data_IF_829061569939
#
_entry.id   IF_829061569939
#
_cell.length_a   1.000
_cell.length_b   1.000
_cell.length_c   1.000
_cell.angle_alpha   90.00
_cell.angle_beta   90.00
_cell.angle_gamma   90.00
#
_symmetry.space_group_name_H-M   'P 1'
#
loop_
_entity.id
_entity.type
_entity.pdbx_description
1 polymer ?
#
# COMPACT_ATOMS: atom_id res chain seq x y z
N UNK A 1 5.86 -11.59 11.33
CA UNK A 1 6.53 -13.10 11.66
C UNK A 1 5.73 -13.96 10.76
N UNK A 2 5.72 -15.11 10.72
CA UNK A 2 5.35 -15.95 10.29
C UNK A 2 4.63 -17.33 11.42
N UNK A 3 3.70 -17.65 12.13
CA UNK A 3 3.89 -18.43 13.03
C UNK A 3 3.25 -20.18 11.90
N UNK A 4 3.59 -21.61 12.55
CA UNK A 4 3.40 -21.96 12.10
C UNK A 4 2.74 -22.98 13.38
N UNK A 5 1.42 -23.68 13.59
CA UNK A 5 0.86 -24.74 14.47
C UNK A 5 1.74 -26.06 14.13
N UNK A 6 2.52 -26.72 14.50
CA UNK A 6 2.82 -28.42 14.67
C UNK A 6 1.99 -29.08 14.96
N UNK A 7 0.64 -28.48 15.49
CA UNK A 7 -0.15 -29.22 16.47
C UNK A 7 -0.16 -29.64 18.29
N UNK A 8 1.03 -29.00 18.26
CA UNK A 8 1.48 -28.68 19.22
C UNK A 8 1.80 -27.63 20.11
N UNK A 9 3.11 -26.84 19.23
CA UNK A 9 3.32 -25.62 19.61
C UNK A 9 3.21 -24.82 18.46
N UNK A 10 3.18 -23.55 19.24
CA UNK A 10 3.33 -22.75 18.06
C UNK A 10 5.03 -22.33 17.44
N UNK A 11 4.83 -22.00 16.13
CA UNK A 11 7.03 -21.89 16.43
C UNK A 11 6.84 -20.84 15.22
N UNK A 12 7.82 -19.83 15.21
CA UNK A 12 8.09 -18.61 14.39
C UNK A 12 8.86 -19.33 13.35
N UNK A 13 7.94 -19.66 12.26
CA UNK A 13 8.53 -20.04 10.71
C UNK A 13 9.52 -19.29 10.00
N UNK A 14 8.95 -17.94 9.96
CA UNK A 14 9.52 -17.26 9.23
C UNK A 14 9.75 -15.49 9.81
N UNK A 15 10.54 -14.47 10.27
CA UNK A 15 10.57 -13.54 10.55
C UNK A 15 11.06 -12.76 8.98
N UNK A 16 9.93 -11.72 8.24
CA UNK A 16 10.02 -10.54 7.15
C UNK A 16 10.15 -9.11 7.92
N UNK A 17 10.78 -8.47 7.33
CA UNK A 17 11.17 -7.15 7.86
C UNK A 17 11.08 -6.14 6.27
N UNK A 18 10.02 -5.12 5.90
CA UNK A 18 9.60 -4.41 5.08
C UNK A 18 11.19 -3.28 5.56
N UNK A 19 12.50 -4.00 4.76
CA UNK A 19 13.44 -3.28 5.29
C UNK A 19 13.75 -2.26 4.33
N UNK A 20 13.73 -0.46 4.67
CA UNK A 20 13.66 0.14 3.67
C UNK A 20 15.22 0.69 3.51
N UNK A 21 15.96 0.98 2.63
CA UNK A 21 17.27 1.94 2.29
C UNK A 21 17.04 3.04 3.11
N UNK A 22 18.22 3.15 3.76
CA UNK A 22 18.43 4.45 4.78
C UNK A 22 18.16 5.63 4.08
N UNK A 23 18.49 5.71 2.86
CA UNK A 23 18.73 7.17 2.33
C UNK A 23 16.92 7.53 1.57
N UNK A 24 15.66 6.47 1.87
CA UNK A 24 14.46 6.59 1.71
C UNK A 24 13.91 7.83 2.77
N UNK A 25 14.36 7.61 4.11
CA UNK A 25 13.86 7.97 5.46
C UNK A 25 15.08 9.32 4.95
N UNK A 26 16.03 9.98 4.59
CA UNK A 26 16.94 10.98 4.38
C UNK A 26 15.47 12.03 3.81
N UNK A 27 15.57 11.82 2.55
CA UNK A 27 14.70 12.31 1.58
C UNK A 27 13.44 12.75 2.11
N UNK A 28 12.59 12.07 2.37
CA UNK A 28 11.76 11.88 3.51
C UNK A 28 11.64 13.14 4.08
N UNK A 29 13.01 12.80 5.38
CA UNK A 29 13.21 14.13 6.15
C UNK A 29 13.45 15.47 5.87
N UNK A 30 14.35 15.56 4.79
CA UNK A 30 14.31 16.60 3.95
C UNK A 30 13.43 17.36 3.48
N UNK A 31 12.79 17.00 2.82
CA UNK A 31 11.31 17.45 2.51
C UNK A 31 10.45 17.51 3.77
N UNK A 32 10.48 17.35 4.62
CA UNK A 32 10.04 17.95 5.30
C UNK A 32 10.07 19.41 6.40
N UNK A 33 11.32 19.19 6.22
CA UNK A 33 12.29 20.52 6.56
C UNK A 33 12.50 21.83 5.68
N UNK A 34 11.68 21.80 4.46
CA UNK A 34 11.41 22.63 3.43
C UNK A 34 10.07 23.46 4.12
N UNK A 35 10.36 24.90 4.08
CA UNK A 35 9.45 25.74 4.80
C UNK A 35 8.40 25.83 3.03
N UNK A 36 8.47 25.63 2.19
CA UNK A 36 7.49 25.78 1.13
C UNK A 36 7.50 24.59 0.34
N UNK A 37 6.74 23.69 0.18
CA UNK A 37 6.85 22.37 -1.30
C UNK A 37 6.14 22.97 -2.37
N UNK A 38 6.78 22.63 -3.30
CA UNK A 38 5.42 22.36 -4.86
C UNK A 38 4.38 21.54 -4.50
N UNK A 39 3.41 21.60 -4.96
CA UNK A 39 2.51 20.72 -5.16
C UNK A 39 3.00 19.42 -5.35
N UNK A 40 3.91 18.87 -6.08
CA UNK A 40 4.22 17.61 -6.44
C UNK A 40 5.17 17.33 -5.31
N UNK A 41 6.09 17.99 -4.85
CA UNK A 41 6.76 17.79 -3.46
C UNK A 41 6.05 17.11 -2.35
N UNK A 42 4.87 17.83 -2.20
CA UNK A 42 3.88 17.98 -1.15
C UNK A 42 2.75 16.52 -1.38
N UNK A 43 2.83 15.96 -2.74
CA UNK A 43 2.26 14.77 -2.90
C UNK A 43 3.36 13.35 -2.75
N UNK A 44 4.43 13.70 -3.21
CA UNK A 44 5.63 12.73 -3.07
C UNK A 44 6.10 12.38 -1.57
N UNK A 45 5.89 13.60 -0.81
CA UNK A 45 6.50 13.88 0.92
C UNK A 45 5.49 12.65 1.15
N UNK A 46 3.77 12.85 0.68
CA UNK A 46 2.78 12.34 1.57
C UNK A 46 3.27 10.86 1.19
N UNK A 47 2.89 10.52 -0.19
CA UNK A 47 3.73 8.73 -0.86
C UNK A 47 4.71 8.77 0.46
N UNK A 48 5.92 9.50 0.30
CA UNK A 48 7.25 8.75 1.58
C UNK A 48 6.73 8.48 2.80
N UNK A 49 6.06 9.69 3.55
CA UNK A 49 5.17 9.30 4.36
C UNK A 49 4.71 8.33 4.62
N UNK A 50 3.83 7.59 4.02
CA UNK A 50 3.14 6.31 4.19
C UNK A 50 3.83 5.22 3.51
N UNK A 51 4.75 5.21 2.63
CA UNK A 51 5.73 3.93 2.37
C UNK A 51 6.02 3.93 3.43
N UNK A 52 7.12 4.87 4.15
CA UNK A 52 7.50 4.50 5.58
C UNK A 52 7.41 4.64 6.92
N UNK A 53 6.05 4.33 6.63
CA UNK A 53 4.67 4.58 8.14
C UNK A 53 4.79 2.90 8.07
N UNK A 54 4.19 2.49 9.44
CA UNK A 54 4.02 1.23 9.97
C UNK A 54 3.08 0.85 9.50
N UNK A 55 2.40 -0.30 9.32
CA UNK A 55 1.50 -1.20 8.82
C UNK A 55 -0.20 -0.60 9.37
N UNK A 56 0.24 -0.35 10.59
CA UNK A 56 -0.76 0.32 11.69
C UNK A 56 -1.40 1.58 11.11
N UNK A 57 -0.24 2.68 10.48
CA UNK A 57 -0.55 4.00 10.69
C UNK A 57 -0.87 3.83 9.04
N UNK A 58 -0.80 2.72 8.34
CA UNK A 58 -1.50 2.82 6.81
C UNK A 58 -2.68 2.50 7.13
N UNK A 59 -3.21 1.03 7.59
CA UNK A 59 -4.53 0.52 8.00
C UNK A 59 -5.29 2.10 8.38
N UNK A 60 -4.85 2.71 9.72
CA UNK A 60 -5.46 4.00 9.94
C UNK A 60 -5.46 4.90 9.14
N UNK A 61 -4.80 5.23 7.99
CA UNK A 61 -5.28 6.18 7.49
C UNK A 61 -6.25 5.72 6.16
N UNK A 62 -6.21 4.57 5.50
CA UNK A 62 -7.15 4.03 4.53
C UNK A 62 -8.50 4.42 5.55
N UNK A 63 -8.42 4.01 6.83
CA UNK A 63 -9.93 3.50 7.57
C UNK A 63 -10.09 5.25 7.61
N UNK A 64 -9.47 6.43 7.85
CA UNK A 64 -9.95 7.75 7.72
C UNK A 64 -10.21 8.12 6.38
N UNK A 65 -9.69 7.74 5.32
CA UNK A 65 -9.54 8.11 3.89
C UNK A 65 -10.52 7.49 2.94
N UNK A 66 -11.47 6.68 4.15
CA UNK A 66 -12.53 5.37 2.87
C UNK A 66 -12.82 5.86 1.60
N UNK A 67 -13.53 7.11 1.99
CA UNK A 67 -14.82 7.71 1.04
C UNK A 67 -13.72 7.89 -0.03
N UNK A 68 -12.43 8.70 0.32
CA UNK A 68 -11.55 8.77 -1.20
C UNK A 68 -11.19 8.11 -1.54
N UNK A 69 -10.73 6.54 -1.35
CA UNK A 69 -10.39 5.37 -2.08
C UNK A 69 -11.61 4.49 -2.37
N UNK A 70 -12.54 4.57 -2.32
CA UNK A 70 -14.05 4.26 -2.50
C UNK A 70 -14.10 4.74 -3.69
N UNK A 71 -14.13 6.73 -3.71
CA UNK A 71 -14.24 7.53 -5.12
C UNK A 71 -13.27 7.26 -6.32
N UNK A 72 -11.96 6.86 -5.56
CA UNK A 72 -11.04 6.53 -7.05
C UNK A 72 -10.98 5.22 -7.58
N UNK A 73 -11.62 3.79 -6.53
CA UNK A 73 -12.20 2.97 -7.33
C UNK A 73 -13.47 3.11 -8.18
N UNK A 74 -14.14 3.99 -7.96
CA UNK A 74 -15.47 4.16 -9.25
C UNK A 74 -15.41 5.16 -10.01
N UNK A 75 -14.05 6.32 -9.95
CA UNK A 75 -13.43 6.69 -10.92
C UNK A 75 -12.60 6.04 -12.17
N UNK A 76 -11.82 4.86 -11.45
CA UNK A 76 -10.95 3.87 -12.23
C UNK A 76 -12.09 2.88 -13.01
N UNK A 77 -12.95 2.08 -12.55
CA UNK A 77 -14.17 1.59 -13.27
C UNK A 77 -14.46 2.44 -14.10
N UNK A 78 -15.31 3.86 -13.97
CA UNK A 78 -15.59 4.55 -15.45
C UNK A 78 -14.88 5.14 -16.11
N UNK A 79 -13.33 4.44 -16.36
CA UNK A 79 -12.11 4.76 -17.21
C UNK A 79 -12.18 6.28 -16.83
N UNK A 80 -12.26 7.05 -16.01
CA UNK A 80 -12.28 8.51 -15.94
C UNK A 80 -10.57 8.56 -15.34
N UNK A 81 -9.75 8.63 -16.51
CA UNK A 81 -8.46 8.85 -15.93
C UNK A 81 -7.68 10.03 -15.59
N UNK A 82 -8.08 10.95 -15.79
CA UNK A 82 -7.59 12.48 -15.55
C UNK A 82 -8.17 12.74 -14.33
N UNK A 83 -9.12 12.34 -13.75
CA UNK A 83 -9.64 12.42 -12.70
C UNK A 83 -9.54 11.38 -11.26
N UNK A 84 -9.25 10.35 -11.56
CA UNK A 84 -8.41 9.06 -10.76
C UNK A 84 -7.08 9.70 -10.53
N UNK A 85 -6.59 10.05 -11.71
CA UNK A 85 -5.27 10.89 -11.39
C UNK A 85 -4.72 12.06 -10.55
N UNK A 86 -5.48 12.53 -10.42
CA UNK A 86 -5.71 13.72 -9.20
C UNK A 86 -6.28 13.12 -7.89
N UNK A 87 -6.60 12.02 -8.16
CA UNK A 87 -7.06 11.50 -7.14
C UNK A 87 -6.52 11.25 -5.79
N UNK A 88 -6.12 9.78 -7.02
CA UNK A 88 -4.45 9.27 -6.18
C UNK A 88 -3.38 10.48 -5.52
N UNK A 89 -3.09 11.09 -6.49
CA UNK A 89 -2.20 12.69 -6.16
C UNK A 89 -2.74 12.79 -4.49
N UNK A 90 -4.11 13.07 -4.65
CA UNK A 90 -4.86 13.80 -3.44
C UNK A 90 -4.74 12.81 -2.27
N UNK A 91 -4.67 11.47 -2.18
CA UNK A 91 -4.11 10.56 -1.04
C UNK A 91 -3.04 9.75 -1.31
N UNK A 92 -1.88 10.66 -1.69
CA UNK A 92 -0.69 10.10 -1.83
C UNK A 92 -0.08 9.09 -2.27
N UNK A 93 -0.49 8.38 -3.62
CA UNK A 93 -1.12 7.08 -3.96
C UNK A 93 -0.12 7.52 -5.50
N UNK A 94 0.43 6.64 -5.62
CA UNK A 94 1.33 6.74 -7.32
C UNK A 94 0.63 5.64 -8.73
N UNK A 95 0.15 5.07 -8.22
CA UNK A 95 -0.70 4.12 -9.25
C UNK A 95 -1.96 3.29 -8.90
N UNK A 96 -2.86 3.15 -9.56
CA UNK A 96 -3.97 1.93 -9.54
C UNK A 96 -4.18 1.25 -10.75
N UNK A 97 -4.53 0.14 -10.77
CA UNK A 97 -4.64 -0.91 -11.79
C UNK A 97 -5.09 -2.58 -11.09
N UNK A 98 -5.41 -3.01 -12.42
CA UNK A 98 -5.71 -4.46 -12.17
C UNK A 98 -4.60 -5.56 -12.95
N UNK A 99 -4.17 -6.28 -11.75
CA UNK A 99 -3.37 -7.19 -12.51
C UNK A 99 -4.16 -8.89 -12.82
N UNK A 100 -3.61 -9.32 -13.97
CA UNK A 100 -3.94 -10.22 -14.41
C UNK A 100 -3.98 -11.45 -13.72
N UNK A 101 -2.55 -11.83 -13.02
CA UNK A 101 -2.89 -12.71 -12.18
C UNK A 101 -3.68 -12.47 -11.15
N UNK A 102 -3.61 -11.60 -10.59
CA UNK A 102 -4.89 -11.54 -9.41
C UNK A 102 -6.12 -11.08 -9.88
N UNK A 103 -7.43 -11.82 -10.80
CA UNK A 103 -8.21 -11.18 -11.30
C UNK A 103 -9.28 -10.85 -10.06
N UNK A 104 -10.33 -9.85 -9.91
CA UNK A 104 -10.86 -9.36 -8.67
C UNK A 104 -10.53 -8.29 -7.76
N UNK A 105 -8.90 -8.48 -7.93
CA UNK A 105 -8.71 -7.38 -7.27
C UNK A 105 -7.54 -6.05 -8.09
N UNK A 106 -8.10 -4.80 -7.51
CA UNK A 106 -7.74 -3.79 -7.88
C UNK A 106 -6.37 -2.95 -6.85
N UNK A 107 -5.36 -3.21 -7.41
CA UNK A 107 -4.51 -2.55 -7.00
C UNK A 107 -4.15 -1.06 -6.57
N UNK A 108 -3.90 -0.35 -5.75
CA UNK A 108 -3.89 0.82 -5.63
C UNK A 108 -2.11 1.06 -4.75
N UNK A 109 -1.24 1.48 -5.39
CA UNK A 109 0.18 1.78 -5.00
C UNK A 109 0.49 2.72 -4.62
N UNK A 110 1.08 2.94 -3.27
CA UNK A 110 1.73 4.16 -2.38
C UNK A 110 2.65 4.67 -3.17
N UNK A 111 3.84 3.38 -3.24
CA UNK A 111 4.97 4.17 -4.09
C UNK A 111 5.67 2.18 -3.94
N UNK A 112 6.60 2.38 -5.30
CA UNK A 112 7.46 1.30 -5.59
C UNK A 112 8.77 2.02 -5.42
N UNK A 113 9.86 1.10 -4.62
CA UNK A 113 11.28 1.43 -4.85
C UNK A 113 12.11 -0.03 -5.11
N UNK A 114 12.20 -0.43 -6.29
CA UNK A 114 12.94 -1.18 -6.66
C UNK A 114 12.10 -2.79 -6.82
N UNK A 115 12.65 -3.49 -6.15
CA UNK A 115 10.94 -4.48 -5.88
C UNK A 115 10.36 -4.63 -4.47
N UNK A 116 10.89 -3.74 -3.50
CA UNK A 116 9.74 -3.23 -2.86
C UNK A 116 8.48 -2.12 -2.79
N UNK A 117 7.12 -2.84 -2.58
CA UNK A 117 5.98 -2.00 -3.03
C UNK A 117 4.78 -1.80 -1.81
N UNK A 118 4.42 -1.28 -1.41
CA UNK A 118 3.08 -0.86 -0.29
C UNK A 118 2.08 -0.27 -1.22
N UNK A 119 1.12 -0.58 -0.64
CA UNK A 119 0.08 -0.29 -1.06
C UNK A 119 -1.29 -1.14 -0.51
N UNK A 120 -2.31 -0.54 -1.06
CA UNK A 120 -4.21 -1.10 -0.95
C UNK A 120 -4.31 -2.19 -1.92
N UNK A 121 -5.15 -3.49 -1.34
CA UNK A 121 -5.72 -4.46 -2.45
C UNK A 121 -7.14 -3.61 -2.07
N UNK A 122 -8.28 -3.34 -3.30
CA UNK A 122 -9.68 -3.28 -2.75
C UNK A 122 -10.23 -5.12 -3.64
N UNK A 123 -10.77 -5.65 -3.30
CA UNK A 123 -11.07 -7.17 -3.37
C UNK A 123 -12.41 -7.57 -2.85
N UNK A 124 -13.30 -7.73 -4.13
CA UNK A 124 -14.65 -8.17 -3.26
C UNK A 124 -14.78 -9.43 -2.37
N UNK A 125 -13.58 -9.97 -2.78
CA UNK A 125 -13.80 -11.73 -2.01
C UNK A 125 -12.38 -11.79 -1.80
N UNK A 126 -12.10 -12.60 -0.84
CA UNK A 126 -10.62 -12.59 -0.13
C UNK A 126 -9.88 -13.67 -0.22
N UNK A 127 -10.92 -14.54 -1.63
CA UNK A 127 -10.19 -15.80 -1.58
C UNK A 127 -9.51 -15.13 -3.23
N UNK A 128 -10.14 -14.29 -4.08
CA UNK A 128 -8.95 -14.13 -5.00
C UNK A 128 -7.58 -12.92 -4.73
N UNK A 129 -7.33 -13.15 -2.96
CA UNK A 129 -6.01 -12.05 -2.89
C UNK A 129 -4.77 -13.22 -3.11
N UNK A 130 -4.02 -12.36 -3.52
CA UNK A 130 -2.34 -13.31 -3.49
C UNK A 130 -2.22 -13.68 -2.16
N UNK A 131 -1.48 -14.50 -2.42
CA UNK A 131 -0.91 -16.15 -1.44
C UNK A 131 -0.11 -14.83 -0.76
N UNK A 132 0.39 -14.94 0.39
CA UNK A 132 1.42 -14.50 1.30
C UNK A 132 2.82 -15.51 1.24
N UNK A 133 3.79 -14.75 0.22
CA UNK A 133 4.60 -15.75 -0.45
C UNK A 133 6.41 -15.41 -0.25
N UNK A 134 7.26 -16.01 -0.10
CA UNK A 134 8.74 -15.76 0.05
C UNK A 134 9.21 -14.24 -0.92
N UNK A 135 8.52 -14.92 -1.93
CA UNK A 135 8.79 -14.29 -3.54
C UNK A 135 7.92 -12.68 -3.71
N UNK A 136 7.15 -12.73 -3.15
CA UNK A 136 5.93 -11.75 -3.93
C UNK A 136 5.55 -10.91 -2.78
N UNK A 137 4.75 -11.66 -1.67
CA UNK A 137 3.79 -10.55 -0.90
C UNK A 137 4.01 -10.98 0.31
N UNK A 138 4.85 -10.27 1.08
CA UNK A 138 5.42 -10.48 2.24
C UNK A 138 4.49 -10.39 3.45
N UNK A 139 3.71 -9.32 3.20
CA UNK A 139 2.37 -8.86 4.21
C UNK A 139 0.78 -8.62 3.29
N UNK A 140 -0.05 -9.15 3.83
CA UNK A 140 -1.92 -8.41 3.50
C UNK A 140 -2.51 -8.97 4.57
N UNK A 141 -3.20 -7.79 5.33
CA UNK A 141 -4.05 -7.76 6.19
C UNK A 141 -5.23 -6.64 6.05
N UNK A 142 -6.00 -7.37 6.32
CA UNK A 142 -7.64 -7.07 6.05
C UNK A 142 -7.77 -5.66 6.91
N UNK A 143 -8.50 -4.69 6.32
CA UNK A 143 -8.23 -3.69 7.40
C UNK A 143 -10.13 -3.29 7.69
N UNK A 144 -10.92 -3.09 6.60
CA UNK A 144 -12.27 -3.26 6.46
C UNK A 144 -13.01 -3.96 5.31
N UNK A 145 -14.02 -4.81 5.80
CA UNK A 145 -14.52 -5.41 4.75
C UNK A 145 -14.42 -5.20 2.88
N UNK A 146 -13.21 -6.07 2.58
CA UNK A 146 -12.88 -5.93 0.97
C UNK A 146 -11.55 -4.70 0.69
N UNK A 147 -11.11 -4.29 1.75
CA UNK A 147 -9.64 -3.79 1.68
C UNK A 147 -8.49 -3.87 2.40
N UNK A 148 -7.64 -4.12 2.05
CA UNK A 148 -6.30 -5.29 2.42
C UNK A 148 -4.84 -4.23 2.32
N UNK A 149 -4.19 -4.13 3.12
CA UNK A 149 -2.88 -3.11 2.89
C UNK A 149 -1.75 -4.56 2.86
N UNK A 150 -1.20 -4.17 1.81
CA UNK A 150 0.20 -4.83 1.14
C UNK A 150 1.29 -4.59 1.01
N UNK A 151 1.78 -5.52 1.31
CA UNK A 151 3.47 -4.74 1.18
C UNK A 151 4.35 -6.14 -0.03
N UNK A 152 5.34 -5.59 -0.30
CA UNK A 152 6.23 -6.75 -1.38
C UNK A 152 7.64 -7.08 -1.40
N UNK A 153 8.45 -7.39 -1.70
CA UNK A 153 9.73 -7.45 -1.59
C UNK A 153 10.17 -8.00 -2.85
#
# INVERSE_FOLDING_TARGET
SYLVNDGNNWKIAAIRRFLLPAFIYTVRDSLQLLNALSAGDSVFLLSLQLFTASDEEVKNYLSSNLDKFQGLISLFNNNEKEKADIALASIGCNAIYNDRKYPGCTFIQILNFENMEAGLIHAADSILLPAISLEEFIYIEEVVPGWFVYRTI
#
